data_IF_607252795465
#
_entry.id   IF_607252795465
#
_cell.length_a   1.000
_cell.length_b   1.000
_cell.length_c   1.000
_cell.angle_alpha   90.00
_cell.angle_beta   90.00
_cell.angle_gamma   90.00
#
_symmetry.space_group_name_H-M   'P 1'
#
loop_
_entity.id
_entity.type
_entity.pdbx_description
1 polymer ?
#
# COMPACT_ATOMS: atom_id res chain seq x y z
N UNK A 1 -12.62 63.30 -10.72
CA UNK A 1 -12.24 61.94 -9.81
C UNK A 1 -11.53 61.28 -10.18
N UNK A 2 -10.43 61.11 -9.65
CA UNK A 2 -9.87 59.58 -9.70
C UNK A 2 -10.79 58.50 -9.39
N UNK A 3 -11.08 57.43 -9.91
CA UNK A 3 -11.38 55.92 -9.29
C UNK A 3 -10.30 55.06 -8.67
N UNK A 4 -10.39 55.25 -7.10
CA UNK A 4 -9.91 54.02 -6.87
C UNK A 4 -10.33 52.78 -7.02
N UNK A 5 -9.18 51.80 -7.62
CA UNK A 5 -9.47 50.48 -7.81
C UNK A 5 -8.38 49.81 -6.74
N UNK A 6 -9.12 49.40 -5.62
CA UNK A 6 -8.83 48.42 -4.71
C UNK A 6 -8.71 46.67 -4.98
N UNK A 7 -7.23 46.70 -5.14
CA UNK A 7 -6.92 44.89 -5.66
C UNK A 7 -7.01 44.59 -4.19
N UNK A 8 -7.81 43.88 -4.15
CA UNK A 8 -8.00 42.59 -2.98
C UNK A 8 -7.05 41.77 -3.38
N UNK A 9 -5.99 41.69 -2.80
CA UNK A 9 -5.44 40.21 -2.89
C UNK A 9 -5.91 39.00 -1.95
N UNK A 10 -6.32 38.16 -1.97
CA UNK A 10 -6.40 37.00 -1.94
C UNK A 10 -5.40 36.19 -1.57
N UNK A 11 -5.14 36.27 -0.16
CA UNK A 11 -4.26 35.29 0.68
C UNK A 11 -4.51 34.01 0.35
N UNK A 12 -4.21 32.96 -0.59
CA UNK A 12 -4.22 31.74 -0.78
C UNK A 12 -3.77 30.70 0.49
N UNK A 13 -4.21 30.53 1.58
CA UNK A 13 -4.06 29.85 2.77
C UNK A 13 -3.66 28.20 2.15
N UNK A 14 -2.32 28.06 1.89
CA UNK A 14 -1.88 27.02 1.47
C UNK A 14 -1.92 26.31 2.70
N UNK A 15 -2.50 24.80 2.91
CA UNK A 15 -2.15 24.19 3.88
C UNK A 15 -1.23 23.22 4.18
N UNK A 16 -0.68 22.90 5.61
CA UNK A 16 0.61 22.21 5.42
C UNK A 16 0.85 21.66 4.60
N UNK A 17 2.37 21.33 3.57
CA UNK A 17 2.77 20.54 2.91
C UNK A 17 2.53 18.85 3.26
N UNK A 18 1.74 18.40 2.00
CA UNK A 18 1.93 16.78 2.32
C UNK A 18 3.07 15.67 3.01
N UNK A 19 2.53 15.13 4.06
CA UNK A 19 3.80 14.35 4.48
C UNK A 19 4.22 13.57 3.76
N UNK A 20 6.08 13.49 3.65
CA UNK A 20 6.89 12.83 2.52
C UNK A 20 7.23 11.56 3.46
N UNK A 21 6.69 10.73 2.52
CA UNK A 21 7.36 9.26 3.17
C UNK A 21 8.43 8.55 2.72
N UNK A 22 9.86 8.68 3.52
CA UNK A 22 11.17 8.49 3.26
C UNK A 22 11.26 6.63 3.54
N UNK A 23 12.40 6.07 2.86
CA UNK A 23 12.34 4.41 2.64
C UNK A 23 13.75 4.27 2.22
N UNK A 24 14.64 2.96 2.72
CA UNK A 24 15.77 2.90 1.89
C UNK A 24 15.71 1.94 1.11
N UNK A 25 15.52 1.81 -0.13
CA UNK A 25 15.31 0.78 -1.24
C UNK A 25 16.03 -0.70 -1.13
N UNK A 26 15.77 -1.79 -0.99
CA UNK A 26 15.85 -2.85 -0.74
C UNK A 26 16.64 -3.00 -2.43
N UNK A 27 17.98 -4.14 -2.11
CA UNK A 27 18.68 -4.45 -3.57
C UNK A 27 17.58 -5.37 -4.07
N UNK A 28 17.94 -5.73 -5.22
CA UNK A 28 17.26 -6.64 -6.55
C UNK A 28 15.75 -5.78 -6.87
N UNK A 29 14.97 -4.79 -6.02
CA UNK A 29 13.62 -4.32 -6.41
C UNK A 29 14.11 -3.38 -7.39
N UNK A 30 12.81 -2.91 -8.65
CA UNK A 30 12.86 -2.42 -9.30
C UNK A 30 11.68 -1.00 -8.97
N UNK A 31 12.53 -0.23 -8.79
CA UNK A 31 11.23 1.15 -9.00
C UNK A 31 10.01 1.80 -9.87
N UNK A 32 9.13 1.48 -10.13
CA UNK A 32 8.19 1.94 -11.17
C UNK A 32 7.96 3.10 -10.84
N UNK A 33 7.79 4.21 -11.98
CA UNK A 33 6.87 5.68 -12.35
C UNK A 33 5.62 5.06 -11.43
N UNK A 34 5.08 6.23 -10.32
CA UNK A 34 3.88 5.94 -9.81
C UNK A 34 2.70 5.95 -11.32
N UNK A 35 1.88 5.04 -11.17
CA UNK A 35 0.79 4.74 -12.38
C UNK A 35 -0.50 6.09 -12.12
N UNK A 36 -0.22 6.78 -10.56
CA UNK A 36 -1.34 7.99 -10.14
C UNK A 36 -0.88 9.11 -9.01
N UNK A 37 -1.85 10.32 -8.96
CA UNK A 37 -1.27 10.98 -7.83
C UNK A 37 -1.66 10.83 -6.50
N UNK A 38 -2.23 9.65 -5.66
CA UNK A 38 -2.05 9.36 -5.35
C UNK A 38 -1.70 7.72 -4.39
N UNK A 39 -1.01 7.49 -5.54
CA UNK A 39 0.47 6.31 -5.41
C UNK A 39 1.98 7.25 -4.79
N UNK A 40 2.34 7.00 -3.89
CA UNK A 40 3.84 7.30 -3.53
C UNK A 40 4.87 6.96 -3.67
N UNK A 41 4.57 5.25 -4.06
CA UNK A 41 5.26 4.48 -4.56
C UNK A 41 5.02 3.76 -5.33
N UNK A 42 5.70 2.38 -6.10
CA UNK A 42 5.61 1.46 -6.82
C UNK A 42 6.87 0.77 -7.20
N UNK A 43 6.98 -0.34 -6.67
CA UNK A 43 7.89 -1.02 -6.68
C UNK A 43 7.79 -2.67 -7.08
N UNK A 44 8.90 -3.31 -8.30
CA UNK A 44 8.50 -4.78 -8.29
C UNK A 44 9.39 -5.84 -8.05
N UNK A 45 9.04 -6.39 -7.54
CA UNK A 45 10.21 -7.41 -6.59
C UNK A 45 9.98 -9.03 -7.79
N UNK A 46 11.42 -8.87 -7.74
CA UNK A 46 10.95 -10.09 -9.32
C UNK A 46 10.70 -11.31 -8.33
N UNK A 47 10.18 -12.47 -9.29
CA UNK A 47 9.88 -13.44 -8.55
C UNK A 47 10.89 -14.60 -8.66
N UNK A 48 10.36 -15.79 -7.61
CA UNK A 48 11.17 -16.53 -7.30
C UNK A 48 11.15 -17.57 -8.80
N UNK A 49 11.84 -18.66 -8.51
CA UNK A 49 12.25 -19.75 -9.56
C UNK A 49 10.74 -20.39 -9.40
N UNK A 50 10.14 -20.75 -10.38
CA UNK A 50 9.01 -21.46 -10.72
C UNK A 50 7.69 -20.32 -10.69
N UNK A 51 8.00 -19.39 -9.75
CA UNK A 51 6.92 -18.40 -10.59
C UNK A 51 6.53 -17.69 -11.35
N UNK A 52 5.29 -17.66 -11.89
CA UNK A 52 4.89 -17.15 -12.94
C UNK A 52 4.68 -15.43 -13.07
N UNK A 53 4.71 -14.98 -12.43
CA UNK A 53 4.91 -13.32 -12.29
C UNK A 53 5.55 -12.67 -10.84
N UNK A 54 6.12 -11.42 -11.13
CA UNK A 54 7.22 -10.67 -10.68
C UNK A 54 5.67 -10.43 -9.04
N UNK A 55 5.61 -10.08 -7.57
CA UNK A 55 5.28 -9.39 -6.75
C UNK A 55 5.27 -7.84 -6.95
N UNK A 56 4.54 -7.19 -6.71
CA UNK A 56 4.04 -5.78 -6.76
C UNK A 56 3.98 -5.17 -5.36
N UNK A 57 4.50 -3.93 -5.22
CA UNK A 57 4.30 -3.39 -3.94
C UNK A 57 4.17 -1.79 -4.08
N UNK A 58 3.10 -1.14 -3.34
CA UNK A 58 2.56 0.11 -3.86
C UNK A 58 1.99 0.59 -2.72
N UNK A 59 2.38 2.00 -2.30
CA UNK A 59 2.22 2.86 -1.26
C UNK A 59 1.44 4.10 -1.52
N UNK A 60 0.36 4.33 -1.26
CA UNK A 60 -0.74 5.06 -0.90
C UNK A 60 -0.68 6.03 -0.49
N UNK A 61 -1.17 7.62 -0.65
CA UNK A 61 -1.45 8.30 0.27
C UNK A 61 -2.85 8.98 -0.31
N UNK A 62 -4.09 9.13 0.96
CA UNK A 62 -5.10 9.87 0.11
C UNK A 62 -5.35 11.11 1.14
N UNK A 63 -4.31 11.94 0.97
CA UNK A 63 -4.22 13.37 1.76
C UNK A 63 -4.95 13.13 3.50
N UNK A 64 -4.05 12.54 3.83
CA UNK A 64 -4.72 12.60 5.13
C UNK A 64 -6.12 11.63 5.41
N UNK A 65 -6.67 11.17 4.59
CA UNK A 65 -7.72 10.21 3.98
C UNK A 65 -7.79 8.62 4.01
N UNK A 66 -8.94 7.89 4.11
CA UNK A 66 -8.57 6.52 3.32
C UNK A 66 -9.27 5.59 4.68
N UNK A 67 -9.82 6.29 5.33
CA UNK A 67 -10.69 5.50 6.85
C UNK A 67 -9.84 4.81 7.55
N UNK A 68 -10.14 3.95 8.53
CA UNK A 68 -9.40 3.37 9.70
C UNK A 68 -8.76 2.48 9.28
N UNK A 69 -7.95 1.72 10.06
CA UNK A 69 -6.99 0.33 9.74
C UNK A 69 -7.84 -0.76 9.70
N UNK A 70 -9.25 -0.78 10.41
CA UNK A 70 -10.55 -1.86 10.22
C UNK A 70 -11.19 -1.29 9.20
N UNK A 71 -11.54 -0.76 8.58
CA UNK A 71 -11.81 -0.42 7.29
C UNK A 71 -11.37 -0.84 6.24
N UNK A 72 -10.01 -0.83 6.13
CA UNK A 72 -8.77 -1.35 5.35
C UNK A 72 -8.41 -2.65 4.78
N UNK A 73 -8.70 -3.09 6.30
CA UNK A 73 -8.31 -5.00 6.42
C UNK A 73 -9.53 -5.38 5.70
N UNK A 74 -11.07 -4.64 5.95
CA UNK A 74 -12.32 -5.23 5.55
C UNK A 74 -12.31 -4.97 3.99
N UNK A 75 -11.68 -4.51 3.55
CA UNK A 75 -11.85 -3.98 1.88
C UNK A 75 -10.68 -5.31 1.08
N UNK A 76 -9.63 -5.08 2.22
CA UNK A 76 -8.56 -5.97 1.54
C UNK A 76 -8.89 -7.66 2.28
N UNK A 77 -9.38 -7.77 2.53
CA UNK A 77 -10.10 -9.35 3.19
C UNK A 77 -10.48 -9.65 1.61
N UNK A 78 -11.63 -8.90 1.30
CA UNK A 78 -12.41 -9.05 0.33
C UNK A 78 -11.89 -9.53 -1.07
N UNK A 79 -10.62 -8.93 -1.17
CA UNK A 79 -9.62 -9.17 -2.45
C UNK A 79 -8.90 -10.92 -2.10
N UNK A 80 -9.16 -11.55 -1.49
CA UNK A 80 -8.37 -13.07 -1.49
C UNK A 80 -9.95 -14.02 -1.01
N UNK A 81 -9.53 -15.39 -1.45
CA UNK A 81 -10.59 -16.09 -0.73
C UNK A 81 -9.64 -17.50 -0.58
N UNK A 82 -10.39 -18.40 0.15
CA UNK A 82 -9.58 -19.61 0.80
C UNK A 82 -9.69 -20.71 -0.42
N UNK A 83 -9.17 -21.48 -0.59
CA UNK A 83 -9.01 -22.96 -1.06
C UNK A 83 -9.68 -23.66 -0.82
N UNK A 84 -10.00 -24.09 0.49
CA UNK A 84 -11.01 -24.89 1.54
C UNK A 84 -12.37 -24.21 1.66
N UNK A 85 -12.40 -23.09 1.71
CA UNK A 85 -14.14 -22.16 1.35
C UNK A 85 -14.26 -21.47 2.80
N UNK A 86 -13.21 -21.59 4.31
CA UNK A 86 -13.52 -20.71 4.96
C UNK A 86 -12.93 -19.12 4.38
N UNK A 87 -13.40 -18.27 5.83
CA UNK A 87 -13.60 -17.11 5.88
C UNK A 87 -12.01 -16.25 5.65
N UNK A 88 -11.68 -15.76 4.70
CA UNK A 88 -10.47 -14.83 4.14
C UNK A 88 -10.03 -14.03 5.80
N UNK A 89 -10.89 -13.70 6.49
CA UNK A 89 -10.30 -13.44 8.10
C UNK A 89 -9.58 -14.54 8.90
N UNK A 90 -10.64 -15.20 8.56
CA UNK A 90 -9.95 -16.66 9.36
C UNK A 90 -7.97 -16.98 9.09
N UNK A 91 -8.17 -16.83 7.76
CA UNK A 91 -6.41 -17.57 7.53
C UNK A 91 -5.76 -16.11 7.35
N UNK A 92 -5.79 -14.76 7.80
CA UNK A 92 -5.56 -13.47 7.70
C UNK A 92 -4.59 -13.51 9.44
N UNK A 93 -3.47 -13.02 9.07
CA UNK A 93 -2.88 -13.04 10.94
C UNK A 93 -2.15 -11.11 10.21
N UNK A 94 -2.39 -10.58 11.68
CA UNK A 94 -2.09 -9.43 12.47
C UNK A 94 -1.17 -9.15 12.56
N UNK A 95 -0.18 -7.99 12.69
CA UNK A 95 0.98 -7.81 13.54
C UNK A 95 1.08 -6.59 13.88
N UNK A 96 1.72 -5.81 14.35
CA UNK A 96 2.13 -4.44 14.60
C UNK A 96 3.49 -4.21 14.61
N UNK A 97 4.36 -3.03 14.05
CA UNK A 97 5.58 -2.87 13.74
C UNK A 97 5.80 -1.39 14.10
N UNK A 98 6.43 -1.03 15.04
CA UNK A 98 6.40 0.54 15.47
C UNK A 98 8.42 1.13 14.86
N UNK A 99 8.78 1.86 14.23
CA UNK A 99 9.55 2.41 13.65
C UNK A 99 9.48 3.71 13.14
N UNK A 100 10.76 4.56 13.29
CA UNK A 100 10.75 5.75 13.24
C UNK A 100 9.26 6.76 13.75
N UNK A 101 8.88 6.79 14.79
CA UNK A 101 7.70 7.05 15.13
C UNK A 101 6.54 6.93 14.54
N UNK A 102 6.39 6.31 13.64
CA UNK A 102 5.81 5.06 12.56
C UNK A 102 4.93 4.39 13.74
N UNK A 103 3.74 3.74 13.28
CA UNK A 103 3.35 2.79 13.79
C UNK A 103 2.42 2.05 12.62
N UNK A 104 3.07 0.81 11.68
CA UNK A 104 2.95 -0.75 11.40
C UNK A 104 1.51 -0.88 11.58
N UNK A 105 0.16 -1.20 11.22
CA UNK A 105 -0.63 -2.60 11.52
C UNK A 105 -0.39 -2.98 10.05
N UNK A 106 -0.08 -4.54 10.28
CA UNK A 106 0.16 -5.51 9.37
C UNK A 106 -0.38 -6.40 8.97
N UNK A 107 -1.50 -6.65 7.78
CA UNK A 107 -1.67 -8.08 7.64
C UNK A 107 -1.54 -8.93 6.57
N UNK A 108 -1.24 -10.35 6.88
CA UNK A 108 -0.84 -11.01 6.15
C UNK A 108 -1.76 -12.24 6.08
N UNK A 109 -2.20 -12.44 4.52
CA UNK A 109 -3.37 -12.68 4.06
C UNK A 109 -3.12 -14.34 2.60
N UNK A 110 -2.70 -15.32 3.11
CA UNK A 110 -2.70 -16.24 1.91
C UNK A 110 -3.90 -16.64 1.18
N UNK A 111 -3.50 -17.18 -0.63
CA UNK A 111 -5.13 -17.67 -0.51
C UNK A 111 -4.79 -17.30 -1.80
N UNK A 112 -6.30 -17.29 -2.86
CA UNK A 112 -6.87 -16.86 -4.32
C UNK A 112 -6.99 -15.50 -4.36
N UNK A 113 -6.13 -14.44 -5.00
CA UNK A 113 -6.42 -13.39 -5.33
C UNK A 113 -7.55 -12.69 -6.44
N UNK A 114 -7.96 -12.33 -6.03
CA UNK A 114 -9.61 -12.35 -6.86
C UNK A 114 -9.95 -10.56 -6.81
N UNK A 115 -9.31 -9.84 -6.78
CA UNK A 115 -9.63 -8.13 -6.54
C UNK A 115 -9.86 -8.01 -7.94
N UNK A 116 -10.82 -6.77 -8.41
CA UNK A 116 -10.57 -6.54 -8.97
C UNK A 116 -9.61 -6.17 -10.46
N UNK A 117 -9.88 -6.69 -12.13
CA UNK A 117 -8.86 -6.30 -12.85
C UNK A 117 -8.20 -4.74 -12.89
N UNK A 118 -9.31 -4.12 -12.76
CA UNK A 118 -9.28 -2.38 -12.98
C UNK A 118 -10.58 -2.03 -11.71
N UNK A 119 -10.36 -0.89 -10.80
CA UNK A 119 -11.05 -0.41 -10.38
C UNK A 119 -12.82 0.19 -11.13
N UNK A 120 -13.85 -0.82 -10.57
CA UNK A 120 -15.23 -0.58 -11.03
C UNK A 120 -15.35 -1.55 -12.71
N UNK A 121 -14.53 -2.60 -12.66
CA UNK A 121 -14.76 -3.31 -13.40
C UNK A 121 -15.07 -5.24 -12.88
N UNK A 122 -16.23 -5.43 -14.07
CA UNK A 122 -16.85 -6.78 -13.58
C UNK A 122 -15.95 -7.53 -13.41
N UNK A 123 -14.83 -7.63 -14.26
CA UNK A 123 -13.47 -8.69 -14.44
C UNK A 123 -12.50 -8.59 -13.49
N UNK A 124 -12.59 -10.06 -12.43
CA UNK A 124 -11.71 -9.89 -11.21
C UNK A 124 -10.64 -11.02 -11.76
N UNK A 125 -9.68 -10.71 -11.35
CA UNK A 125 -8.29 -11.51 -11.23
C UNK A 125 -8.89 -13.46 -10.48
N UNK A 126 -8.01 -14.41 -10.87
CA UNK A 126 -8.48 -15.35 -10.09
C UNK A 126 -7.08 -16.09 -10.15
N UNK A 127 -6.62 -15.66 -9.39
CA UNK A 127 -4.35 -16.25 -8.79
C UNK A 127 -4.24 -16.79 -7.50
N UNK A 128 -4.60 -17.76 -8.08
CA UNK A 128 -4.55 -19.48 -6.50
C UNK A 128 -2.37 -19.23 -5.98
N UNK A 129 -2.63 -19.55 -5.12
CA UNK A 129 -1.27 -19.64 -4.34
C UNK A 129 -0.34 -18.08 -4.05
N UNK A 130 -1.67 -17.07 -4.46
CA UNK A 130 -1.00 -15.82 -3.80
C UNK A 130 -1.13 -15.00 -2.60
N UNK A 131 -0.37 -14.32 -2.21
CA UNK A 131 -0.30 -13.33 -0.58
C UNK A 131 -0.42 -12.02 -1.08
N UNK A 132 -1.42 -12.03 -0.30
CA UNK A 132 -1.12 -10.58 0.22
C UNK A 132 -0.67 -9.80 1.35
N UNK A 133 -0.13 -9.38 1.66
CA UNK A 133 0.44 -8.67 2.61
C UNK A 133 0.49 -6.96 2.72
N UNK A 134 -0.63 -6.36 3.25
CA UNK A 134 -0.96 -4.96 3.49
C UNK A 134 -0.91 -4.40 4.67
N UNK A 135 -0.29 -3.19 5.05
CA UNK A 135 -0.56 -2.26 5.68
C UNK A 135 -0.79 -0.80 5.91
N UNK A 136 -1.16 -0.35 6.90
CA UNK A 136 -1.29 1.14 7.23
C UNK A 136 -0.46 1.26 8.07
N UNK A 137 0.13 2.59 8.08
CA UNK A 137 1.13 3.32 8.53
C UNK A 137 0.96 4.86 8.99
N UNK A 138 0.09 4.79 10.25
CA UNK A 138 0.13 5.81 11.06
C UNK A 138 1.11 6.55 11.80
N UNK A 139 0.92 7.91 12.23
CA UNK A 139 1.63 8.79 12.30
C UNK A 139 1.94 10.03 11.42
N UNK A 140 2.25 10.70 10.86
CA UNK A 140 2.28 11.82 9.76
C UNK A 140 1.82 10.82 8.61
N UNK A 141 0.62 9.91 8.78
CA UNK A 141 -0.18 9.91 7.29
C UNK A 141 -1.35 9.76 7.18
N UNK A 142 -2.69 8.66 7.12
CA UNK A 142 -1.85 7.51 7.13
C UNK A 142 -1.28 7.14 5.91
N UNK A 143 -0.57 6.25 5.35
CA UNK A 143 -0.43 5.92 4.00
C UNK A 143 -0.59 4.43 4.39
N UNK A 144 -0.82 4.27 2.66
CA UNK A 144 -1.36 2.11 2.80
C UNK A 144 -0.57 1.60 2.18
N UNK A 145 0.01 0.59 2.38
CA UNK A 145 1.12 -0.37 1.45
C UNK A 145 0.18 -1.23 1.32
N UNK A 146 0.50 -1.85 0.20
CA UNK A 146 -0.14 -2.96 -0.67
C UNK A 146 0.74 -3.76 -1.55
N UNK A 147 1.39 -4.95 -0.49
CA UNK A 147 2.37 -6.23 -1.52
C UNK A 147 1.32 -7.43 -1.80
N UNK A 148 1.13 -7.85 -3.04
CA UNK A 148 0.51 -8.75 -3.75
C UNK A 148 1.66 -9.70 -4.92
N UNK A 149 1.69 -10.97 -4.51
CA UNK A 149 2.64 -11.47 -5.74
C UNK A 149 2.11 -13.12 -5.15
N UNK A 150 2.45 -14.14 -6.14
CA UNK A 150 3.22 -15.39 -6.04
C UNK A 150 3.34 -15.44 -4.62
N UNK A 151 3.15 -16.59 -3.92
CA UNK A 151 3.31 -16.90 -2.59
C UNK A 151 4.76 -17.17 -2.10
N UNK A 152 5.50 -18.13 -3.47
CA UNK A 152 6.92 -18.17 -3.26
C UNK A 152 7.91 -17.10 -3.35
N UNK A 153 7.35 -16.02 -4.27
CA UNK A 153 8.40 -15.03 -4.51
C UNK A 153 7.84 -13.95 -3.37
N UNK A 154 6.96 -13.82 -2.54
CA UNK A 154 7.04 -13.27 -1.14
C UNK A 154 7.79 -13.67 -0.39
N UNK A 155 7.91 -15.06 -0.23
CA UNK A 155 8.61 -15.65 0.85
C UNK A 155 10.12 -15.65 0.64
N UNK A 156 10.22 -15.14 -1.04
CA UNK A 156 11.59 -14.87 -1.10
C UNK A 156 12.52 -13.40 -0.59
N UNK A 157 11.19 -12.75 -0.46
CA UNK A 157 11.79 -11.05 -0.63
C UNK A 157 11.08 -10.83 1.29
N UNK A 158 10.61 -11.59 1.81
CA UNK A 158 10.18 -11.65 3.19
C UNK A 158 11.07 -10.43 3.95
N UNK A 159 12.58 -11.21 4.26
CA UNK A 159 13.52 -10.25 4.87
C UNK A 159 13.46 -8.82 4.42
N UNK A 160 13.95 -8.67 3.45
CA UNK A 160 13.98 -7.20 2.57
C UNK A 160 12.20 -6.56 2.70
N UNK A 161 11.06 -7.33 2.58
CA UNK A 161 10.14 -6.47 2.75
C UNK A 161 9.77 -5.78 3.94
N UNK A 162 10.57 -6.80 5.10
CA UNK A 162 10.99 -6.32 6.70
C UNK A 162 11.20 -5.53 7.10
N UNK A 163 12.72 -5.48 6.33
CA UNK A 163 14.28 -4.49 6.06
C UNK A 163 13.53 -3.00 5.78
N UNK A 164 12.44 -2.93 4.53
CA UNK A 164 11.86 -1.83 3.97
C UNK A 164 11.26 -1.52 5.33
N UNK A 165 10.25 -1.84 5.48
CA UNK A 165 9.40 -1.37 6.66
C UNK A 165 9.98 -0.85 7.72
N UNK A 166 11.18 -0.96 8.54
CA UNK A 166 11.35 -0.91 9.52
C UNK A 166 12.20 0.52 9.08
N UNK A 167 12.87 0.68 7.50
CA UNK A 167 13.22 1.50 7.14
C UNK A 167 12.67 3.00 7.36
N UNK A 168 11.07 2.75 6.96
CA UNK A 168 10.42 3.69 6.79
C UNK A 168 10.36 5.16 7.98
N UNK A 169 10.54 6.39 7.26
CA UNK A 169 10.01 7.45 7.77
C UNK A 169 9.42 8.38 7.48
N UNK A 170 8.81 9.46 8.32
CA UNK A 170 7.66 10.20 7.69
C UNK A 170 8.61 11.78 8.29
N UNK A 171 8.55 12.87 6.68
CA UNK A 171 8.96 13.96 6.98
C UNK A 171 7.65 14.73 7.08
#
# INVERSE_FOLDING_TARGET
MPSLVILSFALVLQGPPAPTLKYDMPEGWTSKPASSRMRVAEFVLPKAEGDIEDATLVITYFGGQGGTVQANFDRWLTQMTQPDGRASKEAARTSTLNTNGLTLTIMDLPGTFVAEVAPGSSERHNKPGFHLRAAVIEGKGPFFVRLVGPAKTIAKWDASVLAFFKSLRAE
#
